data_IF_889537291134
#
_entry.id   IF_889537291134
#
_cell.length_a   1.000
_cell.length_b   1.000
_cell.length_c   1.000
_cell.angle_alpha   90.00
_cell.angle_beta   90.00
_cell.angle_gamma   90.00
#
_symmetry.space_group_name_H-M   'P 1'
#
loop_
_entity.id
_entity.type
_entity.pdbx_description
1 polymer ?
#
# COMPACT_ATOMS: atom_id res chain seq x y z
N UNK A 1 -50.75 32.64 8.74
CA UNK A 1 -51.92 32.89 8.71
C UNK A 1 -51.72 34.47 8.48
N UNK A 2 -51.92 35.03 7.49
CA UNK A 2 -51.93 36.75 7.21
C UNK A 2 -52.85 36.98 8.25
N UNK A 3 -52.83 37.82 9.06
CA UNK A 3 -52.86 38.64 10.07
C UNK A 3 -52.66 39.83 9.56
N UNK A 4 -53.34 40.41 7.98
CA UNK A 4 -53.82 41.37 7.33
C UNK A 4 -54.52 42.44 8.48
N UNK A 5 -53.75 43.46 9.25
CA UNK A 5 -55.41 44.25 9.77
C UNK A 5 -56.00 45.09 8.28
N UNK A 6 -57.40 44.92 8.21
CA UNK A 6 -58.18 45.66 7.35
C UNK A 6 -57.79 47.02 7.43
N UNK A 7 -57.94 47.98 6.47
CA UNK A 7 -58.36 49.42 6.08
C UNK A 7 -59.04 49.97 7.34
N UNK A 8 -60.41 49.21 7.65
CA UNK A 8 -61.05 49.72 8.37
C UNK A 8 -61.02 49.78 9.66
N UNK A 9 -59.82 48.35 10.55
CA UNK A 9 -59.40 48.56 11.70
C UNK A 9 -58.45 49.38 11.82
N UNK A 10 -57.08 49.54 10.88
CA UNK A 10 -56.34 50.46 10.99
C UNK A 10 -57.11 51.67 11.35
N UNK A 11 -57.96 52.61 10.49
CA UNK A 11 -59.00 53.76 10.72
C UNK A 11 -59.52 53.56 12.09
N UNK A 12 -59.59 52.78 12.65
CA UNK A 12 -60.25 52.72 14.22
C UNK A 12 -59.03 52.88 15.15
N UNK A 13 -57.84 52.04 14.61
CA UNK A 13 -56.68 52.09 15.24
C UNK A 13 -55.69 53.62 15.42
N UNK A 14 -56.11 54.24 14.83
CA UNK A 14 -55.59 56.14 14.23
C UNK A 14 -56.04 56.75 14.70
N UNK A 15 -57.76 56.36 15.14
CA UNK A 15 -58.87 57.57 16.25
C UNK A 15 -58.65 57.28 17.38
N UNK A 16 -58.24 55.65 17.43
CA UNK A 16 -57.80 55.86 19.50
C UNK A 16 -56.93 56.11 19.22
N UNK A 17 -55.81 56.18 18.80
CA UNK A 17 -54.69 56.17 19.44
C UNK A 17 -54.39 58.03 19.04
N UNK A 18 -55.21 58.91 17.99
CA UNK A 18 -55.48 60.15 18.21
C UNK A 18 -55.75 61.04 19.18
N UNK A 19 -56.45 60.14 20.40
CA UNK A 19 -57.52 60.72 21.35
C UNK A 19 -56.42 61.06 22.19
N UNK A 20 -55.07 59.95 22.40
CA UNK A 20 -53.72 60.09 23.30
C UNK A 20 -52.98 61.08 22.68
N UNK A 21 -52.82 60.89 21.72
CA UNK A 21 -51.78 62.09 20.56
C UNK A 21 -51.86 62.37 19.70
N UNK A 22 -52.08 63.69 19.70
CA UNK A 22 -52.82 64.65 18.38
C UNK A 22 -52.17 64.13 17.08
N UNK A 23 -50.33 63.77 17.11
CA UNK A 23 -49.57 64.17 16.13
C UNK A 23 -49.53 62.51 15.44
N UNK A 24 -50.53 61.34 15.48
CA UNK A 24 -50.34 59.96 15.02
C UNK A 24 -51.35 59.72 14.23
N UNK A 25 -50.25 59.50 12.68
CA UNK A 25 -50.46 59.57 10.90
C UNK A 25 -50.54 58.14 10.61
N UNK A 26 -50.90 58.23 9.75
CA UNK A 26 -50.97 56.70 9.08
C UNK A 26 -49.74 55.90 8.48
N UNK A 27 -48.80 56.54 8.02
CA UNK A 27 -47.22 56.57 7.84
C UNK A 27 -46.43 55.89 9.39
N UNK A 28 -47.15 56.25 10.34
CA UNK A 28 -46.41 56.42 12.00
C UNK A 28 -47.22 54.63 12.18
N UNK A 29 -48.26 54.23 11.94
CA UNK A 29 -49.11 53.04 12.29
C UNK A 29 -48.60 51.98 11.81
N UNK A 30 -48.57 52.48 9.73
CA UNK A 30 -48.40 51.26 9.31
C UNK A 30 -46.50 51.36 9.95
N UNK A 31 -45.70 51.82 9.63
CA UNK A 31 -44.26 51.70 10.72
C UNK A 31 -44.57 50.84 11.84
N UNK A 32 -45.24 51.04 12.87
CA UNK A 32 -45.18 50.57 13.73
C UNK A 32 -45.68 49.27 14.16
N UNK A 33 -46.74 48.67 12.89
CA UNK A 33 -47.30 47.55 12.38
C UNK A 33 -46.26 46.69 11.68
N UNK A 34 -45.24 47.19 11.14
CA UNK A 34 -44.34 46.46 10.13
C UNK A 34 -43.20 46.56 11.53
N UNK A 35 -43.34 47.06 12.25
CA UNK A 35 -42.03 47.02 13.42
C UNK A 35 -42.49 45.29 14.27
N UNK A 36 -44.00 45.89 14.71
CA UNK A 36 -44.58 44.80 15.14
C UNK A 36 -44.66 43.22 14.86
N UNK A 37 -44.77 42.98 13.17
CA UNK A 37 -44.32 42.17 12.70
C UNK A 37 -43.24 41.46 12.56
N UNK A 38 -42.01 42.64 12.65
CA UNK A 38 -40.91 41.82 12.59
C UNK A 38 -40.74 41.60 13.54
N UNK A 39 -40.96 41.87 14.90
CA UNK A 39 -40.64 41.95 16.14
C UNK A 39 -41.47 40.50 16.57
N UNK A 40 -42.51 40.18 15.87
CA UNK A 40 -43.02 39.01 15.84
C UNK A 40 -42.38 37.61 14.98
N UNK A 41 -41.30 37.74 14.31
CA UNK A 41 -40.63 37.24 14.11
C UNK A 41 -38.97 36.37 14.85
N UNK A 42 -39.51 35.35 15.47
CA UNK A 42 -38.59 34.91 16.63
C UNK A 42 -36.89 34.62 16.14
N UNK A 43 -36.89 34.77 14.57
CA UNK A 43 -35.47 35.06 13.76
C UNK A 43 -34.79 36.36 13.61
N UNK A 44 -35.95 37.05 13.41
CA UNK A 44 -35.37 38.42 13.70
C UNK A 44 -34.74 39.12 14.64
N UNK A 45 -35.71 38.63 15.85
CA UNK A 45 -34.98 38.80 17.23
C UNK A 45 -33.96 38.45 17.96
N UNK A 46 -33.56 37.09 17.55
CA UNK A 46 -32.36 36.38 17.73
C UNK A 46 -31.45 37.13 16.64
N UNK A 47 -31.52 37.03 15.67
CA UNK A 47 -30.71 37.64 15.03
C UNK A 47 -29.89 38.77 15.72
N UNK A 48 -30.74 39.85 15.46
CA UNK A 48 -30.65 41.14 16.24
C UNK A 48 -30.18 41.69 17.68
N UNK A 49 -30.53 40.60 18.29
CA UNK A 49 -29.84 39.66 19.75
C UNK A 49 -28.80 39.45 19.32
N UNK A 50 -28.36 38.22 18.57
CA UNK A 50 -26.94 38.12 18.40
C UNK A 50 -26.20 39.06 17.80
N UNK A 51 -26.22 39.95 16.94
CA UNK A 51 -25.98 41.13 16.74
C UNK A 51 -25.20 42.02 17.81
N UNK A 52 -26.85 42.54 18.63
CA UNK A 52 -26.17 43.30 19.93
C UNK A 52 -25.07 42.70 20.88
N UNK A 53 -24.96 41.39 20.92
CA UNK A 53 -24.08 40.45 21.78
C UNK A 53 -22.79 40.29 20.98
N UNK A 54 -23.05 40.36 19.49
CA UNK A 54 -21.52 40.02 18.98
C UNK A 54 -20.52 41.88 19.24
N UNK A 55 -21.62 42.89 19.02
CA UNK A 55 -21.38 44.41 19.48
C UNK A 55 -20.65 44.76 20.33
N UNK A 56 -21.35 43.89 21.52
CA UNK A 56 -20.97 44.34 23.22
C UNK A 56 -19.63 42.97 23.20
N UNK A 57 -20.12 42.07 22.53
CA UNK A 57 -18.70 40.97 23.14
C UNK A 57 -17.34 41.78 22.42
N UNK A 58 -17.49 41.75 20.76
CA UNK A 58 -16.13 41.91 20.23
C UNK A 58 -15.57 43.08 19.77
N UNK A 59 -16.70 44.12 20.31
CA UNK A 59 -16.85 45.71 20.13
C UNK A 59 -16.43 46.42 18.70
N UNK A 60 -17.04 45.38 17.84
CA UNK A 60 -17.47 45.69 16.59
C UNK A 60 -18.78 46.12 16.13
N UNK A 61 -18.93 47.36 14.88
CA UNK A 61 -20.19 47.51 14.78
C UNK A 61 -21.12 46.57 14.16
N UNK A 62 -22.38 46.86 13.67
CA UNK A 62 -23.14 46.16 13.19
C UNK A 62 -22.67 45.81 11.60
N UNK A 63 -22.33 46.92 11.04
CA UNK A 63 -21.77 46.57 9.47
C UNK A 63 -20.54 46.02 9.45
N UNK A 64 -19.50 45.99 11.14
CA UNK A 64 -18.15 45.02 10.56
C UNK A 64 -18.74 43.54 10.62
N UNK A 65 -19.64 43.59 11.55
CA UNK A 65 -20.19 42.03 12.52
C UNK A 65 -20.62 40.97 10.79
N UNK A 66 -21.72 42.02 9.85
CA UNK A 66 -22.47 41.52 8.86
C UNK A 66 -21.67 41.55 7.44
N UNK A 67 -20.02 42.14 7.44
CA UNK A 67 -19.34 41.86 6.37
C UNK A 67 -18.18 40.66 6.80
N UNK A 68 -18.58 40.69 8.40
CA UNK A 68 -17.12 39.38 8.91
C UNK A 68 -18.05 37.86 8.65
N UNK A 69 -19.42 37.97 8.88
CA UNK A 69 -20.22 37.46 8.51
C UNK A 69 -20.22 36.84 7.03
N UNK A 70 -20.55 37.88 5.96
CA UNK A 70 -19.97 37.41 4.77
C UNK A 70 -19.03 36.82 4.44
N UNK A 71 -17.73 37.15 5.09
CA UNK A 71 -16.44 36.43 4.80
C UNK A 71 -16.63 35.24 5.19
N UNK A 72 -17.38 35.55 6.44
CA UNK A 72 -17.05 33.66 7.25
C UNK A 72 -17.53 32.66 6.31
N UNK A 73 -18.84 33.20 5.16
CA UNK A 73 -20.09 32.25 4.50
C UNK A 73 -19.52 32.24 3.08
N UNK A 74 -18.73 33.07 2.51
CA UNK A 74 -17.55 32.53 1.48
C UNK A 74 -16.66 31.25 1.77
N UNK A 75 -15.94 31.60 3.11
CA UNK A 75 -14.84 30.68 3.77
C UNK A 75 -15.51 29.44 3.84
N UNK A 76 -16.84 29.40 4.65
CA UNK A 76 -17.64 27.89 4.38
C UNK A 76 -18.01 27.30 3.22
N UNK A 77 -18.46 28.50 2.12
CA UNK A 77 -18.44 27.40 0.73
C UNK A 77 -17.26 27.29 -0.03
N UNK A 78 -16.35 28.03 0.50
CA UNK A 78 -14.94 27.38 -0.08
C UNK A 78 -14.20 26.23 0.67
N UNK A 79 -14.56 25.86 1.73
CA UNK A 79 -14.24 24.50 2.47
C UNK A 79 -14.59 23.03 1.89
N UNK A 80 -16.48 23.90 2.18
CA UNK A 80 -17.24 22.47 1.14
C UNK A 80 -16.79 21.84 0.41
N UNK A 81 -16.38 22.95 -0.63
CA UNK A 81 -15.94 22.14 -1.63
C UNK A 81 -14.83 21.79 -1.60
N UNK A 82 -13.60 21.93 -1.03
CA UNK A 82 -12.73 21.52 -0.78
C UNK A 82 -12.59 20.23 0.34
N UNK A 83 -13.99 20.19 0.48
CA UNK A 83 -14.12 18.71 1.51
C UNK A 83 -14.67 17.85 0.74
N UNK A 84 -15.38 18.13 -0.16
CA UNK A 84 -15.95 17.83 -1.64
C UNK A 84 -14.80 16.84 -2.86
N UNK A 85 -13.86 17.55 -3.04
CA UNK A 85 -12.76 17.11 -3.98
C UNK A 85 -11.65 16.11 -2.81
N UNK A 86 -12.10 16.17 -1.73
CA UNK A 86 -11.06 15.71 -0.77
C UNK A 86 -11.78 14.47 -0.59
N UNK A 87 -13.01 13.75 -0.56
CA UNK A 87 -13.99 12.83 -0.42
C UNK A 87 -13.71 12.24 -1.72
N UNK A 88 -13.97 12.71 -3.07
CA UNK A 88 -13.53 12.39 -4.32
C UNK A 88 -12.47 11.57 -4.32
N UNK A 89 -10.97 12.33 -3.71
CA UNK A 89 -9.86 11.99 -3.85
C UNK A 89 -9.74 10.49 -2.78
N UNK A 90 -10.32 10.26 -1.84
CA UNK A 90 -9.82 9.68 -0.95
C UNK A 90 -10.83 7.98 -1.92
N UNK A 91 -11.96 8.02 -2.49
CA UNK A 91 -12.38 7.31 -3.15
C UNK A 91 -11.37 6.90 -4.17
N UNK A 92 -11.22 7.64 -4.60
CA UNK A 92 -9.91 7.22 -5.98
C UNK A 92 -8.82 6.42 -5.29
N UNK A 93 -8.44 6.84 -4.15
CA UNK A 93 -7.30 5.99 -3.70
C UNK A 93 -7.42 4.79 -3.42
N UNK A 94 -8.86 4.70 -2.66
CA UNK A 94 -9.27 3.96 -2.28
C UNK A 94 -9.56 2.73 -3.12
N UNK A 95 -10.19 3.11 -4.08
CA UNK A 95 -10.36 2.12 -5.49
C UNK A 95 -8.87 1.68 -6.04
N UNK A 96 -8.03 2.59 -6.12
CA UNK A 96 -6.40 2.44 -7.26
C UNK A 96 -6.09 1.30 -5.98
N UNK A 97 -6.25 1.55 -4.33
CA UNK A 97 -5.69 0.31 -3.22
C UNK A 97 -6.45 -1.32 -3.42
N UNK A 98 -7.65 -1.24 -3.34
CA UNK A 98 -8.58 -2.56 -3.79
C UNK A 98 -8.18 -2.97 -5.04
N UNK A 99 -7.68 -2.24 -6.30
CA UNK A 99 -6.76 -3.06 -7.40
C UNK A 99 -5.65 -3.61 -7.40
N UNK A 100 -4.77 -2.80 -6.88
CA UNK A 100 -3.56 -3.03 -6.41
C UNK A 100 -3.16 -4.42 -5.17
N UNK A 101 -4.66 -4.41 -4.91
CA UNK A 101 -4.55 -5.48 -3.72
C UNK A 101 -5.07 -7.07 -4.37
N UNK A 102 -5.72 -6.63 -5.32
CA UNK A 102 -6.61 -7.47 -6.37
C UNK A 102 -5.34 -8.44 -7.21
N UNK A 103 -4.12 -7.31 -7.73
CA UNK A 103 -3.31 -7.49 -8.67
C UNK A 103 -2.35 -8.76 -7.62
N UNK A 104 -1.57 -8.33 -6.49
CA UNK A 104 -0.98 -8.94 -5.72
C UNK A 104 -1.18 -10.03 -5.61
N UNK A 105 -2.85 -10.23 -4.83
CA UNK A 105 -3.57 -11.63 -4.94
C UNK A 105 -3.09 -12.85 -5.78
N UNK A 106 -3.40 -12.33 -6.97
CA UNK A 106 -2.92 -13.01 -8.49
C UNK A 106 -1.65 -13.12 -8.86
N UNK A 107 -0.71 -12.04 -8.46
CA UNK A 107 0.61 -12.72 -8.34
C UNK A 107 0.96 -14.01 -7.72
N UNK A 108 0.63 -13.43 -6.14
CA UNK A 108 0.77 -13.99 -5.36
C UNK A 108 0.15 -15.91 -5.62
N UNK A 109 -1.06 -15.88 -6.16
CA UNK A 109 -1.56 -17.63 -6.68
C UNK A 109 -0.32 -18.18 -8.41
N UNK A 110 -0.03 -17.03 -8.77
CA UNK A 110 1.19 -17.60 -9.75
C UNK A 110 2.44 -18.07 -9.17
N UNK A 111 2.92 -17.15 -8.25
CA UNK A 111 4.12 -17.85 -7.81
C UNK A 111 4.34 -18.77 -7.09
N UNK A 112 3.21 -19.29 -6.33
CA UNK A 112 2.77 -20.49 -5.85
C UNK A 112 2.78 -21.53 -7.15
N UNK A 113 1.89 -21.34 -8.05
CA UNK A 113 2.05 -22.36 -9.17
C UNK A 113 3.48 -22.78 -9.24
N UNK A 114 4.42 -21.69 -9.85
CA UNK A 114 5.11 -21.52 -10.63
C UNK A 114 6.23 -22.78 -9.53
N UNK A 115 6.11 -22.33 -8.65
CA UNK A 115 6.98 -23.14 -7.21
C UNK A 115 6.65 -24.24 -7.10
N UNK A 116 5.40 -25.03 -7.65
CA UNK A 116 4.93 -26.19 -7.25
C UNK A 116 5.24 -27.05 -8.65
N UNK A 117 4.97 -26.39 -9.84
CA UNK A 117 5.70 -26.74 -11.10
C UNK A 117 7.20 -27.10 -11.41
N UNK A 118 8.16 -25.93 -10.42
CA UNK A 118 9.81 -25.79 -10.24
C UNK A 118 10.11 -27.21 -8.96
N UNK A 119 8.98 -27.38 -8.05
CA UNK A 119 9.41 -28.42 -7.40
C UNK A 119 9.11 -30.22 -7.85
N UNK A 120 8.20 -30.67 -8.78
CA UNK A 120 7.93 -31.24 -9.50
C UNK A 120 9.22 -31.65 -10.27
N UNK A 121 9.75 -30.12 -11.14
CA UNK A 121 10.57 -30.62 -12.53
C UNK A 121 12.00 -31.41 -11.87
N UNK A 122 11.82 -30.68 -10.09
CA UNK A 122 13.43 -30.84 -9.61
C UNK A 122 13.08 -32.34 -9.00
N UNK A 123 11.87 -32.76 -8.61
CA UNK A 123 11.43 -34.20 -9.12
C UNK A 123 11.74 -35.44 -9.84
N UNK A 124 11.37 -34.81 -11.13
CA UNK A 124 11.67 -35.33 -12.09
C UNK A 124 12.88 -35.56 -12.55
N UNK A 125 13.67 -34.72 -12.63
CA UNK A 125 15.47 -34.37 -12.83
C UNK A 125 16.34 -35.58 -11.65
N UNK A 126 16.16 -35.34 -10.45
CA UNK A 126 16.48 -36.52 -9.43
C UNK A 126 16.52 -37.71 -9.73
N UNK A 127 15.07 -38.02 -10.32
CA UNK A 127 14.84 -39.53 -11.01
C UNK A 127 15.30 -40.01 -12.43
N UNK A 128 15.62 -38.74 -13.03
CA UNK A 128 16.14 -38.91 -14.61
C UNK A 128 18.05 -38.99 -14.01
N UNK A 129 18.43 -38.36 -13.28
CA UNK A 129 19.86 -38.70 -12.98
C UNK A 129 20.09 -39.69 -11.94
N UNK A 130 19.50 -40.27 -11.19
CA UNK A 130 19.11 -41.73 -10.80
C UNK A 130 19.50 -42.35 -11.44
N UNK A 131 18.03 -42.77 -12.92
CA UNK A 131 18.05 -44.03 -13.53
C UNK A 131 19.45 -43.88 -14.79
N UNK A 132 19.94 -42.60 -14.98
CA UNK A 132 20.99 -42.61 -15.86
C UNK A 132 22.12 -43.18 -14.95
N UNK A 133 22.21 -43.06 -13.72
CA UNK A 133 23.83 -43.79 -12.81
C UNK A 133 23.14 -44.88 -13.23
N UNK A 134 22.11 -46.02 -12.93
CA UNK A 134 21.79 -47.17 -13.18
C UNK A 134 22.31 -47.60 -14.19
N UNK A 135 21.85 -46.66 -14.99
CA UNK A 135 22.12 -47.20 -16.81
C UNK A 135 23.41 -47.21 -17.30
N UNK A 136 24.76 -46.18 -16.39
CA UNK A 136 25.74 -46.13 -16.77
C UNK A 136 26.52 -47.32 -15.89
N UNK A 137 26.32 -47.73 -14.90
CA UNK A 137 26.52 -49.19 -13.88
C UNK A 137 26.19 -50.40 -14.92
N UNK A 138 25.48 -50.46 -15.38
CA UNK A 138 24.93 -51.86 -16.37
C UNK A 138 26.24 -51.83 -17.65
N UNK A 139 25.85 -50.49 -17.79
CA UNK A 139 26.86 -50.70 -19.71
C UNK A 139 28.26 -51.08 -19.21
N UNK A 140 28.69 -50.26 -17.62
CA UNK A 140 29.98 -50.97 -17.69
C UNK A 140 30.17 -52.16 -17.29
N UNK A 141 29.23 -52.60 -16.42
CA UNK A 141 29.50 -54.34 -16.16
C UNK A 141 29.16 -55.47 -17.74
N UNK A 142 28.47 -54.77 -18.21
CA UNK A 142 28.26 -55.46 -19.88
C UNK A 142 29.46 -55.45 -20.39
N UNK A 143 30.51 -54.02 -20.35
CA UNK A 143 31.56 -53.88 -21.06
C UNK A 143 32.64 -54.61 -20.42
N UNK A 144 33.05 -54.86 -19.24
CA UNK A 144 33.50 -55.47 -18.64
C UNK A 144 33.41 -57.70 -18.74
N UNK A 145 31.60 -57.45 -19.13
CA UNK A 145 31.44 -58.98 -19.57
C UNK A 145 31.97 -59.52 -20.43
N UNK A 146 31.55 -58.09 -21.73
CA UNK A 146 31.76 -58.91 -23.21
C UNK A 146 33.28 -58.69 -23.92
N UNK A 147 34.21 -57.99 -23.04
CA UNK A 147 35.60 -57.82 -23.40
C UNK A 147 36.71 -58.75 -22.60
N UNK A 148 35.77 -59.81 -21.18
CA UNK A 148 36.16 -61.06 -20.89
C UNK A 148 35.94 -62.46 -21.93
N UNK A 149 34.66 -62.26 -22.46
CA UNK A 149 34.36 -63.32 -23.64
C UNK A 149 35.00 -62.93 -24.47
N UNK A 150 35.64 -62.11 -25.24
CA UNK A 150 36.35 -61.70 -26.13
C UNK A 150 37.83 -62.30 -26.13
N UNK A 151 38.35 -62.08 -25.04
CA UNK A 151 39.71 -62.81 -24.37
C UNK A 151 39.36 -64.47 -24.24
N UNK A 152 37.93 -64.47 -23.77
CA UNK A 152 38.23 -66.49 -23.72
C UNK A 152 38.09 -66.96 -25.18
N UNK A 153 37.13 -66.47 -25.84
CA UNK A 153 37.45 -66.80 -27.40
C UNK A 153 38.46 -66.21 -28.06
N UNK A 154 39.60 -65.25 -27.59
CA UNK A 154 40.75 -65.29 -28.49
C UNK A 154 41.54 -66.52 -28.17
N UNK A 155 41.86 -67.07 -26.75
CA UNK A 155 42.31 -68.17 -26.14
C UNK A 155 41.61 -69.51 -27.05
N UNK A 156 40.66 -69.28 -27.14
CA UNK A 156 40.14 -70.78 -27.55
C UNK A 156 40.48 -70.87 -29.78
N UNK A 157 40.12 -70.10 -30.15
CA UNK A 157 40.52 -69.45 -31.71
C UNK A 157 41.88 -69.59 -32.02
N UNK A 158 42.97 -69.79 -31.29
CA UNK A 158 44.24 -69.84 -31.38
C UNK A 158 45.10 -68.56 -32.64
N UNK A 159 44.20 -67.53 -32.27
CA UNK A 159 44.35 -66.14 -33.49
C UNK A 159 45.57 -65.15 -32.63
N UNK A 160 46.46 -65.47 -33.73
CA UNK A 160 47.63 -64.57 -33.64
C UNK A 160 47.68 -63.15 -33.74
N UNK A 161 48.67 -62.41 -33.45
CA UNK A 161 48.39 -61.11 -33.94
C UNK A 161 48.34 -60.79 -35.27
N UNK A 162 49.32 -61.00 -35.85
CA UNK A 162 48.85 -61.47 -37.44
C UNK A 162 47.81 -61.58 -38.21
N UNK A 163 46.75 -62.70 -37.54
CA UNK A 163 45.64 -62.71 -38.37
C UNK A 163 44.56 -61.60 -37.56
N UNK A 164 44.35 -60.75 -36.64
CA UNK A 164 43.91 -59.50 -36.04
C UNK A 164 44.50 -58.49 -36.98
N UNK A 165 45.62 -58.74 -36.97
CA UNK A 165 45.83 -57.05 -38.15
C UNK A 165 45.82 -57.35 -39.29
N UNK A 166 45.79 -58.83 -39.80
CA UNK A 166 45.21 -59.14 -41.51
C UNK A 166 43.51 -59.18 -41.45
N UNK A 167 42.69 -59.10 -40.09
CA UNK A 167 41.33 -59.35 -40.35
C UNK A 167 41.12 -57.69 -39.81
N UNK A 168 42.20 -57.42 -39.73
CA UNK A 168 42.00 -55.22 -38.59
C UNK A 168 42.19 -54.64 -39.90
N UNK A 169 43.05 -55.02 -41.19
CA UNK A 169 43.13 -54.44 -42.60
C UNK A 169 41.83 -54.90 -42.99
N UNK A 170 41.42 -55.99 -43.65
CA UNK A 170 40.23 -56.72 -44.25
C UNK A 170 39.13 -55.68 -43.59
N UNK A 171 38.75 -55.28 -42.51
CA UNK A 171 37.52 -54.44 -41.69
C UNK A 171 38.25 -53.50 -42.05
N UNK A 172 39.06 -52.57 -42.50
CA UNK A 172 39.11 -51.47 -42.59
C UNK A 172 38.93 -51.05 -44.18
N UNK A 173 39.23 -51.71 -45.00
CA UNK A 173 39.24 -51.66 -46.62
C UNK A 173 37.74 -51.76 -46.63
N UNK A 174 36.56 -52.53 -45.82
CA UNK A 174 35.25 -52.94 -45.78
C UNK A 174 34.89 -51.59 -45.67
N UNK A 175 35.24 -51.01 -44.29
CA UNK A 175 34.93 -49.99 -43.50
C UNK A 175 35.06 -48.53 -44.56
N UNK A 176 36.55 -48.28 -45.58
CA UNK A 176 36.84 -47.57 -46.52
C UNK A 176 35.70 -47.06 -47.44
N UNK A 177 35.18 -48.81 -47.99
CA UNK A 177 34.70 -49.01 -48.94
C UNK A 177 32.90 -48.70 -48.52
N UNK A 178 32.41 -47.91 -47.37
CA UNK A 178 31.46 -47.44 -46.96
C UNK A 178 30.27 -48.73 -46.30
N UNK A 179 30.92 -50.24 -46.02
CA UNK A 179 30.28 -51.45 -45.52
C UNK A 179 30.86 -51.80 -44.12
N UNK A 180 29.56 -52.43 -43.53
CA UNK A 180 29.86 -52.96 -42.41
C UNK A 180 30.54 -54.38 -42.57
N UNK A 181 31.39 -54.59 -42.09
CA UNK A 181 32.07 -56.03 -42.07
C UNK A 181 31.41 -56.99 -41.64
N UNK A 182 30.20 -57.25 -40.72
CA UNK A 182 29.06 -58.16 -40.27
C UNK A 182 28.31 -58.44 -41.51
N UNK A 183 28.09 -57.29 -42.17
CA UNK A 183 26.75 -57.26 -43.26
C UNK A 183 27.48 -58.26 -44.96
N UNK A 184 29.11 -57.18 -44.70
CA UNK A 184 29.63 -58.45 -45.56
C UNK A 184 29.63 -59.17 -45.91
N UNK A 185 30.30 -59.96 -44.78
CA UNK A 185 30.63 -61.52 -44.14
C UNK A 185 29.27 -62.27 -44.36
N UNK A 186 28.12 -61.54 -43.60
CA UNK A 186 26.92 -62.38 -44.12
C UNK A 186 26.20 -62.19 -45.36
N UNK A 187 26.68 -61.21 -45.99
CA UNK A 187 26.17 -61.16 -47.61
C UNK A 187 26.59 -62.20 -48.24
N UNK A 188 28.37 -62.01 -47.88
CA UNK A 188 29.33 -62.98 -48.58
C UNK A 188 28.77 -64.45 -48.60
N UNK A 189 28.26 -65.16 -47.52
CA UNK A 189 28.27 -66.07 -46.81
C UNK A 189 26.68 -66.93 -47.78
N UNK A 190 25.80 -65.74 -47.46
CA UNK A 190 24.32 -65.98 -47.82
C UNK A 190 24.21 -65.89 -49.88
N UNK A 191 25.39 -65.50 -50.54
CA UNK A 191 25.19 -65.69 -51.52
C UNK A 191 26.39 -66.77 -52.32
N UNK A 192 27.08 -66.70 -51.77
CA UNK A 192 28.13 -68.09 -52.23
C UNK A 192 27.64 -69.40 -52.89
N UNK A 193 26.47 -70.09 -52.95
CA UNK A 193 26.21 -70.91 -53.55
C UNK A 193 25.05 -70.47 -54.74
N UNK A 194 25.27 -69.21 -55.21
CA UNK A 194 24.29 -68.89 -56.58
C UNK A 194 25.05 -68.45 -57.92
N UNK A 195 25.26 -69.27 -58.81
CA UNK A 195 26.32 -68.93 -60.10
C UNK A 195 26.16 -67.17 -60.67
N UNK A 196 25.09 -66.73 -60.07
CA UNK A 196 25.24 -65.25 -59.89
C UNK A 196 25.29 -64.14 -58.65
N UNK A 197 26.62 -65.08 -57.99
CA UNK A 197 26.40 -64.36 -56.34
C UNK A 197 26.73 -62.77 -56.46
N UNK A 198 28.05 -62.92 -57.62
CA UNK A 198 28.21 -61.32 -57.68
C UNK A 198 27.43 -60.17 -58.59
N UNK A 199 26.22 -60.54 -59.16
CA UNK A 199 24.89 -59.76 -59.11
C UNK A 199 24.43 -59.45 -58.00
N UNK A 200 23.81 -60.37 -57.43
CA UNK A 200 22.75 -60.25 -56.62
C UNK A 200 23.54 -59.60 -55.20
N UNK A 201 24.99 -59.81 -55.23
CA UNK A 201 25.57 -59.33 -53.85
C UNK A 201 25.72 -57.56 -54.12
N UNK A 202 25.98 -57.28 -56.18
CA UNK A 202 25.98 -55.62 -55.86
C UNK A 202 24.65 -54.81 -56.02
N UNK A 203 23.73 -55.55 -55.54
CA UNK A 203 22.19 -55.21 -55.75
C UNK A 203 21.97 -55.08 -54.00
N UNK A 204 22.43 -56.34 -53.27
CA UNK A 204 22.34 -56.37 -51.91
C UNK A 204 23.39 -55.15 -51.37
N UNK A 205 24.55 -54.57 -52.09
CA UNK A 205 25.30 -53.89 -51.43
C UNK A 205 24.48 -52.29 -51.84
N UNK A 206 23.57 -52.00 -53.06
CA UNK A 206 23.24 -50.77 -53.22
C UNK A 206 22.29 -50.50 -52.38
N UNK A 207 21.43 -51.43 -52.12
CA UNK A 207 19.99 -51.39 -50.67
C UNK A 207 21.29 -50.97 -49.33
N UNK A 208 22.06 -51.70 -48.94
CA UNK A 208 22.93 -51.39 -47.96
C UNK A 208 23.36 -49.98 -47.95
N UNK A 209 23.98 -49.25 -49.34
CA UNK A 209 24.26 -48.28 -49.43
C UNK A 209 22.56 -46.88 -49.19
N UNK A 210 22.18 -47.20 -49.27
CA UNK A 210 20.60 -46.57 -48.79
C UNK A 210 20.43 -45.89 -47.57
N UNK A 211 20.83 -47.39 -46.84
CA UNK A 211 20.50 -47.68 -45.19
C UNK A 211 21.80 -46.93 -44.75
N UNK A 212 22.94 -46.74 -45.33
CA UNK A 212 24.17 -46.00 -44.75
C UNK A 212 24.30 -44.55 -44.55
N UNK A 213 23.01 -44.34 -45.77
CA UNK A 213 22.87 -42.60 -46.28
C UNK A 213 21.62 -42.68 -44.95
N UNK A 214 20.66 -43.33 -44.94
CA UNK A 214 19.31 -43.10 -44.03
C UNK A 214 20.26 -42.80 -42.43
N UNK A 215 21.12 -43.25 -42.04
CA UNK A 215 21.94 -43.30 -40.57
C UNK A 215 22.60 -42.70 -40.34
N UNK A 216 23.42 -41.74 -42.13
CA UNK A 216 23.96 -40.32 -42.23
C UNK A 216 22.81 -38.98 -41.77
N UNK A 217 21.98 -39.37 -42.49
CA UNK A 217 20.63 -38.25 -42.12
C UNK A 217 20.30 -38.38 -41.07
N UNK A 218 20.04 -39.23 -40.23
CA UNK A 218 19.59 -39.59 -38.90
C UNK A 218 20.39 -38.68 -37.78
N UNK A 219 21.57 -38.90 -38.28
CA UNK A 219 22.54 -38.28 -37.38
C UNK A 219 22.81 -36.87 -37.30
N UNK A 220 22.93 -36.56 -38.42
CA UNK A 220 22.98 -35.29 -39.13
C UNK A 220 21.18 -34.21 -38.19
N UNK A 221 20.00 -34.82 -38.38
CA UNK A 221 18.98 -34.80 -37.62
C UNK A 221 18.96 -34.55 -36.51
N UNK A 222 19.45 -35.39 -35.95
CA UNK A 222 19.97 -35.73 -34.24
C UNK A 222 20.91 -34.61 -33.77
N UNK A 223 21.53 -33.88 -34.16
CA UNK A 223 23.51 -33.37 -34.07
C UNK A 223 22.36 -31.62 -34.38
N UNK A 224 21.45 -31.56 -34.97
CA UNK A 224 20.67 -30.40 -35.29
C UNK A 224 19.55 -30.03 -34.41
N UNK A 225 18.90 -31.38 -33.64
CA UNK A 225 18.00 -31.06 -32.75
C UNK A 225 18.67 -30.58 -31.46
N UNK A 226 19.79 -31.18 -31.38
CA UNK A 226 20.66 -31.55 -30.27
C UNK A 226 21.03 -29.63 -30.07
N UNK A 227 21.45 -29.32 -30.99
CA UNK A 227 21.75 -27.55 -31.32
C UNK A 227 20.35 -26.55 -30.91
N UNK A 228 19.34 -27.19 -31.75
CA UNK A 228 18.33 -26.40 -31.02
C UNK A 228 17.72 -26.33 -29.93
N UNK A 229 17.82 -27.25 -29.11
CA UNK A 229 17.52 -27.73 -27.66
C UNK A 229 18.84 -27.09 -26.81
N UNK A 230 19.65 -26.65 -26.80
CA UNK A 230 20.82 -25.85 -26.49
C UNK A 230 20.74 -24.68 -26.92
N UNK A 231 20.13 -24.44 -27.83
CA UNK A 231 19.76 -22.86 -28.51
C UNK A 231 18.53 -22.30 -26.83
N UNK A 232 17.41 -23.26 -27.00
CA UNK A 232 16.37 -23.21 -26.40
C UNK A 232 16.30 -22.50 -24.78
N UNK A 233 17.64 -23.83 -24.04
CA UNK A 233 18.17 -23.67 -23.07
C UNK A 233 18.56 -22.75 -22.87
N UNK A 234 19.96 -21.93 -23.54
CA UNK A 234 20.04 -20.69 -23.51
C UNK A 234 19.19 -20.15 -23.32
N UNK A 235 18.43 -19.71 -24.10
CA UNK A 235 17.25 -18.65 -24.11
C UNK A 235 16.22 -18.62 -23.02
N UNK A 236 15.83 -19.59 -22.42
CA UNK A 236 15.44 -19.61 -20.81
C UNK A 236 15.97 -19.32 -19.92
N UNK A 237 17.58 -19.43 -19.72
CA UNK A 237 18.53 -19.10 -18.56
C UNK A 237 18.44 -17.75 -19.05
N UNK A 238 18.76 -16.97 -19.91
CA UNK A 238 18.87 -15.81 -19.95
C UNK A 238 17.73 -15.12 -19.28
N UNK A 239 16.36 -15.96 -20.03
CA UNK A 239 15.11 -15.04 -19.27
C UNK A 239 14.87 -15.15 -17.93
N UNK A 240 15.41 -16.62 -17.53
CA UNK A 240 15.27 -16.49 -15.53
C UNK A 240 15.94 -15.80 -15.57
N UNK A 241 17.50 -15.30 -15.83
CA UNK A 241 17.93 -14.39 -15.41
C UNK A 241 17.16 -12.61 -15.11
N UNK A 242 16.81 -12.63 -16.50
CA UNK A 242 15.83 -11.11 -16.29
C UNK A 242 14.91 -11.18 -15.71
N UNK A 243 13.77 -12.22 -15.26
CA UNK A 243 12.98 -11.87 -14.63
C UNK A 243 13.72 -12.38 -12.99
N UNK A 244 14.57 -12.79 -12.60
CA UNK A 244 14.76 -12.66 -11.12
C UNK A 244 15.84 -11.30 -11.46
N UNK A 245 16.20 -10.61 -11.75
CA UNK A 245 16.39 -9.18 -11.39
C UNK A 245 15.06 -8.04 -11.34
N UNK A 246 14.24 -8.48 -11.81
CA UNK A 246 12.83 -7.54 -12.39
C UNK A 246 12.28 -8.06 -11.09
N UNK A 247 12.21 -8.93 -10.49
CA UNK A 247 11.96 -9.51 -8.85
C UNK A 247 12.57 -8.75 -7.94
N UNK A 248 14.28 -9.01 -8.19
CA UNK A 248 14.79 -8.30 -7.19
C UNK A 248 14.27 -6.31 -6.96
N UNK A 249 13.92 -6.00 -8.18
CA UNK A 249 13.81 -4.68 -7.98
C UNK A 249 12.34 -4.60 -7.58
N UNK A 250 11.55 -4.85 -8.10
CA UNK A 250 9.96 -4.82 -7.48
C UNK A 250 10.35 -5.15 -5.53
N UNK A 251 10.76 -5.99 -4.80
CA UNK A 251 10.92 -6.41 -4.15
C UNK A 251 12.19 -4.96 -2.95
N UNK A 252 12.56 -4.53 -3.57
CA UNK A 252 13.51 -3.12 -3.23
C UNK A 252 12.48 -2.16 -3.23
N UNK A 253 11.25 -2.23 -4.24
CA UNK A 253 10.74 -1.22 -4.59
C UNK A 253 9.74 -0.96 -3.33
N UNK A 254 8.93 -2.35 -2.96
CA UNK A 254 7.70 -2.98 -1.99
C UNK A 254 8.71 -2.54 -0.65
N UNK A 255 9.88 -2.76 -0.17
CA UNK A 255 10.73 -2.52 0.99
C UNK A 255 10.91 -1.09 1.24
N UNK A 256 10.74 -0.57 0.08
CA UNK A 256 10.68 1.69 0.22
C UNK A 256 9.19 1.88 0.59
N UNK A 257 8.44 1.23 -0.07
CA UNK A 257 6.47 1.36 -0.05
C UNK A 257 6.10 1.37 1.27
N UNK A 258 7.00 0.31 2.11
CA UNK A 258 6.50 -0.30 3.59
C UNK A 258 7.17 0.97 4.51
N UNK A 259 8.44 1.14 3.88
CA UNK A 259 9.04 2.50 5.20
C UNK A 259 7.93 3.64 4.79
N UNK A 260 8.17 4.08 3.63
CA UNK A 260 6.81 5.11 3.44
C UNK A 260 5.25 5.11 4.45
N UNK A 261 4.84 3.87 4.15
CA UNK A 261 3.49 3.66 4.63
C UNK A 261 3.49 3.60 6.19
N UNK A 262 4.81 3.06 6.71
CA UNK A 262 5.13 3.49 8.39
C UNK A 262 5.46 4.59 8.42
N UNK A 263 5.62 5.68 7.95
CA UNK A 263 6.12 6.92 8.21
C UNK A 263 4.26 7.56 8.03
N UNK A 264 3.65 7.77 6.76
CA UNK A 264 2.60 8.10 6.86
C UNK A 264 1.67 7.69 8.30
N UNK A 265 1.48 6.49 8.81
CA UNK A 265 0.54 6.43 9.66
C UNK A 265 1.30 7.09 11.01
N UNK A 266 2.46 7.21 11.29
CA UNK A 266 3.31 8.23 12.58
C UNK A 266 2.72 9.15 12.34
N UNK A 267 2.70 9.96 10.99
CA UNK A 267 2.35 10.98 10.40
C UNK A 267 0.79 11.25 10.92
N UNK A 268 0.17 10.59 10.22
CA UNK A 268 -0.96 10.64 10.84
C UNK A 268 -1.60 10.24 12.59
N UNK A 269 -1.23 9.94 13.17
CA UNK A 269 -1.31 9.78 14.42
C UNK A 269 -0.45 10.77 14.61
N UNK A 270 0.14 11.66 14.69
CA UNK A 270 0.81 12.86 15.11
C UNK A 270 -0.39 14.38 14.85
N UNK A 271 -0.90 13.97 13.46
CA UNK A 271 -1.93 14.77 13.18
C UNK A 271 -2.82 14.76 14.25
N UNK A 272 -3.37 13.40 14.22
CA UNK A 272 -4.55 13.28 14.70
C UNK A 272 -4.41 13.51 16.52
N UNK A 273 -3.32 13.28 16.99
CA UNK A 273 -3.07 13.94 18.59
C UNK A 273 -3.04 15.42 18.55
N UNK A 274 -2.53 16.46 17.31
CA UNK A 274 -2.70 17.73 17.45
C UNK A 274 -3.85 18.09 17.02
N UNK A 275 -4.85 17.65 16.81
CA UNK A 275 -6.08 17.25 16.60
C UNK A 275 -6.95 17.66 18.12
N UNK A 276 -7.10 16.31 18.98
CA UNK A 276 -7.14 16.34 19.98
C UNK A 276 -6.64 17.39 20.39
N UNK A 277 -5.90 17.91 20.99
CA UNK A 277 -5.10 18.85 21.56
C UNK A 277 -6.08 20.26 20.83
N UNK A 278 -5.73 20.42 19.69
CA UNK A 278 -6.94 21.61 19.66
C UNK A 278 -8.21 21.29 19.81
N UNK A 279 -8.70 20.67 19.78
CA UNK A 279 -10.22 20.12 20.18
C UNK A 279 -10.49 20.52 21.65
N UNK A 280 -9.30 20.04 22.25
CA UNK A 280 -9.49 20.16 23.92
C UNK A 280 -9.15 21.45 24.95
N UNK A 281 -8.65 21.90 24.13
CA UNK A 281 -8.23 23.62 24.49
C UNK A 281 -8.57 24.88 23.82
N UNK A 282 -8.99 24.35 22.39
CA UNK A 282 -9.80 25.45 21.83
C UNK A 282 -11.05 26.30 22.79
N UNK A 283 -11.92 25.89 22.93
CA UNK A 283 -12.68 26.16 23.97
C UNK A 283 -12.26 27.33 25.21
N UNK A 284 -11.05 27.01 25.49
CA UNK A 284 -10.07 27.73 26.82
C UNK A 284 -9.06 28.83 25.90
N UNK A 285 -9.09 28.70 24.75
CA UNK A 285 -8.27 29.79 23.86
C UNK A 285 -8.60 31.71 24.47
N UNK A 286 -9.58 31.31 24.79
CA UNK A 286 -10.70 33.03 24.90
C UNK A 286 -10.01 33.45 26.49
N UNK A 287 -9.78 32.42 27.24
CA UNK A 287 -9.41 32.20 28.81
C UNK A 287 -8.26 32.38 28.82
N UNK A 288 -7.17 31.41 28.16
CA UNK A 288 -5.89 32.09 28.00
C UNK A 288 -5.27 33.08 27.32
N UNK A 289 -5.76 33.42 26.68
CA UNK A 289 -5.82 34.99 26.20
C UNK A 289 -6.22 35.96 27.21
N UNK A 290 -7.18 36.29 27.82
CA UNK A 290 -7.50 36.84 28.70
C UNK A 290 -6.24 36.36 30.00
N UNK A 291 -5.80 35.76 30.32
CA UNK A 291 -4.83 35.57 31.76
C UNK A 291 -3.23 36.19 30.77
N UNK A 292 -3.11 36.26 29.54
CA UNK A 292 -1.76 36.74 29.17
C UNK A 292 -2.15 38.02 29.40
N UNK A 293 -3.07 38.58 29.37
CA UNK A 293 -3.32 39.54 29.90
C UNK A 293 -2.80 40.24 31.42
N UNK A 294 -2.51 39.19 31.93
CA UNK A 294 -2.46 39.48 33.68
C UNK A 294 -0.68 39.67 33.40
N UNK A 295 -0.58 40.70 34.33
CA UNK A 295 0.63 41.24 34.65
C UNK A 295 1.45 39.80 35.26
N UNK A 296 0.83 39.04 35.98
CA UNK A 296 1.26 38.52 36.63
C UNK A 296 0.08 37.19 36.91
N UNK A 297 0.31 36.10 37.30
CA UNK A 297 -0.70 34.86 37.90
C UNK A 297 -0.28 34.48 38.93
N UNK A 298 -1.33 34.30 40.08
CA UNK A 298 -0.80 34.12 41.54
C UNK A 298 -1.89 33.13 41.63
N UNK A 299 -1.39 31.47 41.68
CA UNK A 299 -2.01 30.46 41.75
C UNK A 299 -2.09 30.15 43.59
N UNK A 300 -3.11 30.83 44.28
CA UNK A 300 -3.80 30.48 45.66
C UNK A 300 -4.80 29.52 46.12
N UNK A 301 -4.78 29.15 47.24
CA UNK A 301 -5.57 28.07 48.18
C UNK A 301 -6.18 28.83 49.12
N UNK A 302 -7.30 28.92 49.98
CA UNK A 302 -7.88 28.81 51.40
C UNK A 302 -7.68 27.48 52.06
N UNK A 303 -7.28 27.80 53.22
CA UNK A 303 -6.87 26.97 53.98
C UNK A 303 -8.18 26.56 55.25
N UNK A 304 -9.31 27.87 54.48
CA UNK A 304 -10.51 27.31 55.22
C UNK A 304 -11.27 26.39 55.45
N UNK A 305 -11.57 25.51 56.40
CA UNK A 305 -12.80 24.33 55.97
C UNK A 305 -13.94 24.87 55.72
N UNK A 306 -14.03 26.02 56.12
CA UNK A 306 -15.90 26.63 55.32
C UNK A 306 -15.48 27.26 54.14
N UNK A 307 -14.50 27.48 53.10
CA UNK A 307 -14.80 27.92 51.90
C UNK A 307 -14.97 26.77 50.65
N UNK A 308 -15.11 25.60 50.97
CA UNK A 308 -15.39 24.20 50.65
C UNK A 308 -16.57 24.40 50.02
N UNK A 309 -17.65 24.80 51.10
CA UNK A 309 -19.41 24.54 50.53
C UNK A 309 -19.86 25.55 49.52
N UNK A 310 -18.71 26.61 49.20
CA UNK A 310 -19.24 27.15 47.86
C UNK A 310 -18.60 26.26 46.80
N UNK A 311 -19.00 25.47 45.98
CA UNK A 311 -18.70 24.71 45.20
C UNK A 311 -17.51 23.85 44.95
N UNK A 312 -16.78 23.39 46.42
CA UNK A 312 -15.81 22.78 46.67
C UNK A 312 -14.39 23.48 46.34
N UNK A 313 -15.08 24.83 45.50
CA UNK A 313 -13.39 25.22 44.87
C UNK A 313 -12.81 25.94 46.09
N UNK A 314 -11.67 25.33 46.76
CA UNK A 314 -10.27 26.34 47.40
C UNK A 314 -9.41 27.30 46.86
N UNK A 315 -9.71 26.75 45.62
CA UNK A 315 -8.16 27.42 44.92
C UNK A 315 -9.13 28.20 44.01
N UNK A 316 -8.38 29.54 43.36
CA UNK A 316 -8.41 30.64 42.84
C UNK A 316 -6.79 31.14 42.39
N UNK A 317 -7.05 32.15 40.89
CA UNK A 317 -6.39 32.34 40.84
C UNK A 317 -6.63 33.73 40.66
N UNK A 318 -5.52 34.76 40.42
CA UNK A 318 -5.44 36.29 40.18
C UNK A 318 -4.27 36.95 39.86
N UNK A 319 -4.47 38.52 39.25
CA UNK A 319 -3.27 38.98 38.66
C UNK A 319 -3.06 39.99 39.45
N UNK A 320 -3.11 40.03 41.20
CA UNK A 320 -2.26 40.56 42.35
C UNK A 320 -2.68 39.81 43.10
N UNK A 321 -1.95 40.23 43.99
CA UNK A 321 -1.25 39.46 45.22
C UNK A 321 -2.65 40.08 46.25
N UNK A 322 -3.51 39.14 46.76
CA UNK A 322 -4.45 39.43 47.51
C UNK A 322 -3.66 39.10 49.01
N UNK A 323 -4.66 39.86 50.48
CA UNK A 323 -4.18 39.56 51.47
C UNK A 323 -5.22 38.72 52.15
N UNK A 324 -6.33 38.19 51.27
CA UNK A 324 -7.74 37.82 52.65
C UNK A 324 -7.98 36.62 50.68
N UNK A 325 -8.96 35.78 51.40
CA UNK A 325 -10.01 34.91 50.35
C UNK A 325 -11.13 35.50 49.56
N UNK A 326 -11.03 35.65 48.54
CA UNK A 326 -12.16 36.38 47.94
C UNK A 326 -13.24 35.64 48.16
N UNK A 327 -13.53 34.36 49.10
CA UNK A 327 -14.61 33.98 49.04
C UNK A 327 -15.23 34.06 50.26
N UNK A 328 -14.09 33.80 51.36
CA UNK A 328 -14.64 34.07 52.79
C UNK A 328 -13.97 35.55 53.31
N UNK A 329 -13.52 36.18 52.62
CA UNK A 329 -12.67 37.11 53.62
C UNK A 329 -11.63 37.14 54.44
N UNK A 330 -11.27 36.19 54.78
CA UNK A 330 -10.29 35.40 55.71
C UNK A 330 -8.89 35.73 54.82
N UNK A 331 -7.56 35.93 56.05
CA UNK A 331 -6.37 35.95 55.91
C UNK A 331 -5.67 34.57 55.46
N UNK A 332 -6.75 33.43 55.52
CA UNK A 332 -5.77 31.71 55.69
C UNK A 332 -5.61 31.35 53.88
N UNK A 333 -4.88 32.22 53.33
CA UNK A 333 -4.76 31.86 51.66
C UNK A 333 -3.11 31.76 51.42
N UNK A 334 -2.45 30.48 50.95
CA UNK A 334 -1.13 30.27 50.74
C UNK A 334 -0.79 30.28 49.27
N UNK A 335 0.31 30.06 48.52
CA UNK A 335 0.55 29.26 47.13
C UNK A 335 -0.26 27.94 46.90
N UNK A 336 -0.84 28.00 46.39
CA UNK A 336 -1.58 26.53 46.08
C UNK A 336 -0.10 25.78 45.42
N UNK A 337 -0.03 24.52 45.62
CA UNK A 337 1.48 23.40 45.60
C UNK A 337 1.06 23.13 44.06
N UNK A 338 -0.21 23.20 43.93
CA UNK A 338 -0.19 22.09 42.33
C UNK A 338 -0.11 22.60 41.23
N UNK A 339 -0.37 23.85 41.11
CA UNK A 339 0.43 23.90 39.02
C UNK A 339 1.58 24.57 39.84
N UNK A 340 2.39 24.99 40.73
CA UNK A 340 3.92 24.95 40.56
C UNK A 340 4.21 23.74 40.54
N UNK A 341 3.82 22.37 40.73
CA UNK A 341 4.49 20.74 41.01
C UNK A 341 4.24 20.45 39.24
N UNK A 342 3.28 21.19 38.48
CA UNK A 342 2.84 20.95 37.08
C UNK A 342 3.82 21.31 36.37
N UNK A 343 4.18 22.59 36.31
CA UNK A 343 5.09 23.75 35.66
C UNK A 343 6.22 23.34 36.46
N UNK A 344 6.77 22.37 37.14
CA UNK A 344 8.41 22.14 38.00
C UNK A 344 8.92 23.38 38.38
N UNK A 345 8.36 24.29 39.13
CA UNK A 345 8.60 25.20 39.57
C UNK A 345 9.07 25.72 41.75
N UNK A 346 9.66 26.58 41.69
CA UNK A 346 9.03 26.55 43.62
C UNK A 346 7.65 26.99 43.63
N UNK A 347 6.94 26.89 44.96
CA UNK A 347 5.85 27.72 45.03
C UNK A 347 6.24 28.89 45.21
N UNK A 348 5.23 30.00 44.92
CA UNK A 348 5.06 31.11 44.96
C UNK A 348 6.01 32.05 43.81
N UNK A 349 6.79 31.19 42.78
CA UNK A 349 7.89 31.58 41.84
C UNK A 349 6.66 33.09 41.60
N UNK A 350 6.96 34.06 40.62
CA UNK A 350 6.17 34.80 39.93
C UNK A 350 6.15 34.08 38.21
N UNK A 351 4.95 33.58 38.53
CA UNK A 351 4.72 33.50 36.50
C UNK A 351 3.64 34.30 35.92
N UNK A 352 4.15 34.58 34.97
CA UNK A 352 3.86 35.46 33.73
C UNK A 352 3.55 34.39 32.79
N UNK A 353 1.82 33.94 32.06
CA UNK A 353 2.14 33.63 30.76
C UNK A 353 2.12 34.38 29.50
N UNK A 354 2.89 33.46 28.53
CA UNK A 354 3.18 33.79 27.73
C UNK A 354 2.71 32.74 26.26
N UNK A 355 1.56 33.34 25.58
CA UNK A 355 1.38 32.21 23.95
C UNK A 355 2.32 32.76 23.43
N UNK A 356 2.63 31.06 22.85
CA UNK A 356 3.99 30.88 21.90
C UNK A 356 3.38 31.41 20.36
#
# INVERSE_FOLDING_TARGET
MEDQITTEELGQIIRAARVLSTDFDEERIQSLSYAWQRLADSGFLDAVWGMTRLQQEQGISCSEALDANKALLKQKERLERELGNLKEKVIQEQTKYSEATQVYQQMAGKINTAKNELQAIQGDTKAAVANLSSFREKAEKDRKRIQRELEKCREKANVIMEDIAVAGQLKAEVEKSGFNMEIMLGLAAEFAPYKDARNRLAEALKNSQSLTKYLADLKQDSEEKKKAIDSEIDQLLNRKGAEESELKSLERTRHQLEINVSRLHSDVDEEQGLRRFYMRYSPLSDLLEYLVTWRQVYFLYCSNPMCAPFAGVTHFWTDRKVRKCPHCGLSMIKPDPEPFRLLNMPEGTEFKLKLG
#
